data_IF_381114678486
#
_entry.id   IF_381114678486
#
_cell.length_a   1.000
_cell.length_b   1.000
_cell.length_c   1.000
_cell.angle_alpha   90.00
_cell.angle_beta   90.00
_cell.angle_gamma   90.00
#
_symmetry.space_group_name_H-M   'P 1'
#
loop_
_entity.id
_entity.type
_entity.pdbx_description
1 polymer ?
#
# COMPACT_ATOMS: atom_id res chain seq x y z
N UNK A 1 13.31 -2.28 0.82
CA UNK A 1 12.34 -2.67 -0.24
C UNK A 1 12.67 -4.14 -0.52
N UNK A 2 11.75 -4.87 -0.77
CA UNK A 2 11.50 -6.55 -0.84
C UNK A 2 10.84 -6.17 -2.40
N UNK A 3 11.14 -7.57 -3.05
CA UNK A 3 10.20 -7.80 -4.25
C UNK A 3 9.40 -9.22 -4.01
N UNK A 4 8.30 -9.42 -4.64
CA UNK A 4 7.34 -10.09 -4.68
C UNK A 4 6.68 -10.25 -6.09
N UNK A 5 6.09 -11.54 -6.60
CA UNK A 5 5.56 -11.92 -7.50
C UNK A 5 3.92 -11.25 -7.55
N UNK A 6 3.39 -10.80 -8.25
CA UNK A 6 2.10 -9.71 -7.93
C UNK A 6 1.07 -10.79 -7.55
N UNK A 7 1.21 -11.94 -7.83
CA UNK A 7 0.20 -13.06 -7.04
C UNK A 7 0.18 -13.54 -5.91
N UNK A 8 1.84 -13.40 -5.54
CA UNK A 8 2.14 -13.40 -3.73
C UNK A 8 1.43 -12.00 -3.13
N UNK A 9 1.32 -11.09 -4.35
CA UNK A 9 1.33 -10.03 -2.98
C UNK A 9 0.11 -9.94 -2.13
N UNK A 10 -1.09 -10.39 -2.54
CA UNK A 10 -2.00 -10.35 -2.39
C UNK A 10 -1.90 -11.21 -0.18
N UNK A 11 -1.82 -12.15 -0.55
CA UNK A 11 -0.77 -13.46 0.42
C UNK A 11 -0.20 -12.78 1.38
N UNK A 12 0.99 -12.24 0.67
CA UNK A 12 2.46 -11.77 2.04
C UNK A 12 1.25 -10.40 2.66
N UNK A 13 0.75 -9.59 1.95
CA UNK A 13 0.11 -8.72 2.67
C UNK A 13 -0.82 -9.03 3.74
N UNK A 14 -2.13 -10.08 3.07
CA UNK A 14 -2.66 -10.59 4.27
C UNK A 14 -1.77 -11.39 5.56
N UNK A 15 -0.88 -11.97 5.21
CA UNK A 15 -0.18 -12.64 6.67
C UNK A 15 0.41 -11.60 7.48
N UNK A 16 0.42 -10.48 6.74
CA UNK A 16 1.24 -9.11 7.51
C UNK A 16 0.76 -8.37 8.37
N UNK A 17 -0.95 -8.37 7.67
CA UNK A 17 -1.87 -7.60 8.53
C UNK A 17 -1.75 -7.33 10.19
N UNK A 18 -2.36 -9.15 10.19
CA UNK A 18 -2.37 -9.65 12.06
C UNK A 18 -1.07 -9.34 12.66
N UNK A 19 0.16 -9.23 12.06
CA UNK A 19 1.61 -9.12 12.91
C UNK A 19 1.45 -7.57 12.95
N UNK A 20 1.03 -6.13 12.50
CA UNK A 20 1.49 -5.16 12.22
C UNK A 20 0.71 -4.51 13.61
N UNK A 21 1.61 -3.53 13.51
CA UNK A 21 1.43 -3.09 15.24
C UNK A 21 0.36 -1.59 14.71
N UNK A 22 -0.25 -0.70 15.24
CA UNK A 22 -0.64 0.72 15.15
C UNK A 22 0.35 1.35 14.73
N UNK A 23 0.40 2.04 14.06
CA UNK A 23 1.46 2.97 13.37
C UNK A 23 1.98 2.22 12.21
N UNK A 24 1.89 1.55 11.86
CA UNK A 24 3.15 0.49 10.65
C UNK A 24 1.90 0.56 9.65
N UNK A 25 2.97 0.48 8.75
CA UNK A 25 2.43 0.46 7.23
C UNK A 25 2.97 -0.44 6.00
N UNK A 26 2.29 -0.66 5.28
CA UNK A 26 2.92 -1.54 4.20
C UNK A 26 2.38 -1.04 2.78
N UNK A 27 3.36 -0.55 2.19
CA UNK A 27 3.43 -0.10 0.68
C UNK A 27 3.99 -0.99 -0.13
N UNK A 28 2.69 -1.59 -1.39
CA UNK A 28 3.34 -2.06 -3.08
C UNK A 28 3.24 -0.79 -3.76
N UNK A 29 4.35 -0.92 -4.50
CA UNK A 29 4.69 -0.20 -6.19
C UNK A 29 4.75 -0.84 -7.20
N UNK A 30 4.61 -0.35 -8.35
CA UNK A 30 4.98 -1.53 -9.58
C UNK A 30 6.20 -0.73 -9.47
N UNK A 31 7.62 -1.24 -10.63
CA UNK A 31 8.41 -1.05 -11.16
C UNK A 31 8.64 0.37 -11.30
N UNK A 32 7.91 1.33 -11.99
CA UNK A 32 8.06 2.75 -12.02
C UNK A 32 7.62 3.72 -11.24
N UNK A 33 7.07 3.06 -10.26
CA UNK A 33 6.72 3.69 -8.62
C UNK A 33 5.78 4.41 -8.78
N UNK A 34 5.14 4.25 -10.26
CA UNK A 34 3.64 5.66 -10.74
C UNK A 34 2.29 4.98 -9.98
N UNK A 35 2.40 3.85 -9.57
CA UNK A 35 1.41 3.44 -9.21
C UNK A 35 1.44 2.22 -7.88
N UNK A 36 0.58 2.09 -7.27
CA UNK A 36 0.79 1.42 -6.19
C UNK A 36 -0.37 1.14 -5.28
N UNK A 37 -0.58 0.86 -4.06
CA UNK A 37 -1.38 0.44 -2.71
C UNK A 37 -0.48 0.41 -1.58
N UNK A 38 -1.22 1.30 -0.63
CA UNK A 38 -0.64 1.62 0.61
C UNK A 38 -1.78 1.11 2.15
N UNK A 39 -1.30 0.59 2.75
CA UNK A 39 -2.18 0.20 4.34
C UNK A 39 -1.54 0.23 5.14
N UNK A 40 -2.05 1.24 5.74
CA UNK A 40 -1.62 1.98 7.38
C UNK A 40 -2.52 1.20 8.34
N UNK A 41 -1.74 0.53 9.27
CA UNK A 41 -2.98 0.16 10.54
C UNK A 41 -2.80 1.66 11.40
N UNK A 42 -4.14 1.55 10.86
CA UNK A 42 -4.51 3.24 12.17
C UNK A 42 -4.60 2.58 14.37
N UNK A 43 -5.72 1.41 13.79
CA UNK A 43 -6.10 1.09 15.29
C UNK A 43 -6.08 -0.53 15.44
N UNK A 44 -6.70 -1.09 16.29
CA UNK A 44 -6.79 -2.71 16.42
C UNK A 44 -7.70 -3.45 15.13
N UNK A 45 -8.85 -2.01 15.03
CA UNK A 45 -9.74 -2.72 13.86
C UNK A 45 -10.04 -1.80 12.83
N UNK A 46 -8.96 -0.88 12.58
CA UNK A 46 -8.91 -0.38 11.51
C UNK A 46 -7.84 0.38 10.68
N UNK A 47 -7.82 0.25 9.52
CA UNK A 47 -7.01 0.04 8.88
C UNK A 47 -6.92 1.24 7.53
N UNK A 48 -6.43 2.14 6.89
CA UNK A 48 -6.33 3.13 6.19
C UNK A 48 -5.95 2.20 4.89
N UNK A 49 -6.45 2.30 3.55
CA UNK A 49 -5.97 2.12 2.59
C UNK A 49 -6.16 3.01 0.97
N UNK A 50 -4.97 3.21 1.03
CA UNK A 50 -4.69 4.34 -0.03
C UNK A 50 -4.24 3.17 -1.51
N UNK A 51 -5.10 3.67 -2.13
CA UNK A 51 -4.48 3.25 -3.95
C UNK A 51 -4.06 4.37 -4.45
N UNK A 52 -2.89 3.95 -5.46
CA UNK A 52 -2.63 5.70 -6.44
C UNK A 52 -1.97 4.55 -7.74
N UNK A 53 -2.56 5.43 -8.86
CA UNK A 53 -2.14 4.81 -10.12
C UNK A 53 -3.32 5.10 -11.04
N UNK A 54 -4.42 4.35 -11.29
CA UNK A 54 -5.78 4.60 -12.17
C UNK A 54 -6.82 4.74 -11.40
N UNK A 55 -6.36 4.56 -9.79
CA UNK A 55 -7.73 5.05 -9.02
C UNK A 55 -6.73 6.17 -8.48
N UNK A 56 -6.80 7.31 -7.89
CA UNK A 56 -6.36 7.58 -6.59
C UNK A 56 -7.74 7.94 -5.09
N UNK A 57 -7.33 7.04 -4.30
CA UNK A 57 -8.55 7.04 -3.21
C UNK A 57 -7.94 6.58 -1.94
N UNK A 58 -8.31 7.35 -0.78
CA UNK A 58 -8.07 6.64 0.68
C UNK A 58 -9.33 6.78 1.28
N UNK A 59 -9.17 5.28 1.78
CA UNK A 59 -10.80 4.71 2.42
C UNK A 59 -10.30 3.78 3.42
N UNK A 60 -11.11 4.30 4.71
CA UNK A 60 -10.60 3.13 5.91
C UNK A 60 -11.25 1.83 5.72
N UNK A 61 -11.00 1.11 6.18
CA UNK A 61 -11.58 -0.13 6.00
C UNK A 61 -10.99 -1.02 7.65
N UNK A 62 -12.28 -2.34 7.73
CA UNK A 62 -11.49 -3.36 8.57
C UNK A 62 -11.55 -4.15 8.00
N UNK A 63 -9.92 -5.19 8.56
CA UNK A 63 -9.68 -6.18 7.93
C UNK A 63 -10.57 -7.45 7.04
N UNK A 64 -11.63 -7.17 7.18
CA UNK A 64 -12.43 -8.33 6.41
C UNK A 64 -12.65 -7.60 4.51
N UNK A 65 -13.19 -5.85 5.08
CA UNK A 65 -12.94 -4.94 3.69
C UNK A 65 -11.87 -5.12 3.26
N UNK A 66 -11.46 -4.43 3.89
CA UNK A 66 -9.91 -4.44 2.94
C UNK A 66 -9.20 -5.72 2.42
N UNK A 67 -9.16 -6.91 2.63
CA UNK A 67 -8.61 -8.12 1.90
C UNK A 67 -9.24 -8.20 0.56
N UNK A 68 -10.75 -7.61 0.89
CA UNK A 68 -11.54 -7.25 -0.81
C UNK A 68 -11.12 -6.67 -1.72
N UNK A 69 -10.76 -5.45 -0.84
CA UNK A 69 -10.70 -4.35 -1.76
C UNK A 69 -9.11 -4.80 -2.25
N UNK A 70 -8.12 -4.86 -0.74
CA UNK A 70 -7.34 -5.14 -1.66
C UNK A 70 -6.41 -5.93 -2.74
N UNK A 71 -7.56 -6.92 -3.17
CA UNK A 71 -7.69 -8.34 -3.82
C UNK A 71 -8.20 -7.41 -5.46
N UNK A 72 -9.35 -6.53 -5.39
CA UNK A 72 -9.36 -5.81 -6.07
C UNK A 72 -8.38 -5.09 -6.80
N UNK A 73 -7.63 -3.80 -6.23
CA UNK A 73 -6.90 -2.78 -6.48
C UNK A 73 -5.79 -3.13 -6.92
N UNK A 74 -5.11 -4.73 -6.21
CA UNK A 74 -3.71 -5.16 -7.67
C UNK A 74 -4.63 -5.57 -8.44
N UNK A 75 -5.59 -5.97 -9.08
CA UNK A 75 -6.34 -6.52 -10.49
C UNK A 75 -6.52 -5.26 -11.17
N UNK A 76 -6.58 -4.13 -10.40
CA UNK A 76 -6.94 -2.84 -11.37
C UNK A 76 -5.26 -1.99 -11.16
N UNK A 77 -4.51 -2.17 -10.86
CA UNK A 77 -3.11 -1.40 -10.53
C UNK A 77 -2.19 -1.88 -10.67
N UNK A 78 -2.26 -3.31 -11.02
CA UNK A 78 -0.94 -3.91 -11.30
C UNK A 78 -1.54 -4.98 -12.69
N UNK A 79 -2.60 -4.87 -13.80
CA UNK A 79 -2.29 -5.61 -14.91
C UNK A 79 -1.83 -6.10 -15.77
N UNK A 80 -0.59 -5.29 -15.80
CA UNK A 80 0.84 -6.37 -16.51
C UNK A 80 2.14 -6.15 -15.97
N UNK A 81 1.75 -5.96 -14.71
CA UNK A 81 3.20 -6.24 -13.47
C UNK A 81 3.67 -7.37 -12.75
N UNK A 82 4.47 -8.04 -13.03
CA UNK A 82 4.73 -9.32 -12.82
C UNK A 82 5.15 -9.18 -11.45
N UNK A 83 5.42 -8.06 -10.97
CA UNK A 83 6.74 -8.25 -9.89
C UNK A 83 5.89 -6.61 -9.01
N UNK A 84 5.59 -6.94 -7.84
CA UNK A 84 5.61 -5.56 -6.98
C UNK A 84 6.39 -5.17 -5.89
N UNK A 85 6.90 -4.34 -5.59
CA UNK A 85 8.19 -3.62 -4.67
C UNK A 85 7.60 -3.46 -3.25
N UNK A 86 7.85 -4.04 -2.39
CA UNK A 86 6.93 -3.93 -1.12
C UNK A 86 7.95 -3.34 -0.04
N UNK A 87 7.17 -2.44 0.96
CA UNK A 87 8.21 -1.86 1.92
C UNK A 87 7.36 -1.63 3.38
N UNK A 88 7.92 -1.92 4.20
CA UNK A 88 7.28 -1.78 5.57
C UNK A 88 7.68 -0.72 6.14
N UNK A 89 6.82 -0.02 6.62
CA UNK A 89 7.16 1.38 7.19
C UNK A 89 6.75 1.09 8.71
N UNK A 90 7.69 1.85 10.25
CA UNK A 90 7.31 2.00 11.42
C UNK A 90 7.19 3.20 11.96
N UNK A 91 5.90 3.41 12.82
CA UNK A 91 6.05 5.09 13.55
C UNK A 91 5.40 5.98 12.20
N UNK A 92 4.48 5.18 11.85
CA UNK A 92 3.78 6.23 10.24
C UNK A 92 2.55 6.76 11.26
N UNK A 93 2.38 8.23 11.53
CA UNK A 93 1.23 8.96 11.92
C UNK A 93 0.40 8.88 11.19
N UNK A 94 0.53 8.96 9.37
CA UNK A 94 -0.71 9.26 9.16
C UNK A 94 -0.04 9.01 7.27
N UNK A 95 -0.92 8.71 6.50
CA UNK A 95 -0.89 8.22 5.03
C UNK A 95 0.17 9.56 4.22
N UNK A 96 -0.52 10.71 4.62
CA UNK A 96 0.10 11.85 4.19
C UNK A 96 1.67 12.10 4.34
N UNK A 97 2.11 11.65 5.54
CA UNK A 97 3.53 11.92 5.76
C UNK A 97 4.19 10.69 5.20
N UNK A 98 3.54 10.00 4.79
CA UNK A 98 4.11 8.85 3.79
C UNK A 98 4.78 9.47 2.17
N UNK A 99 3.54 10.12 2.04
CA UNK A 99 3.56 10.76 0.81
C UNK A 99 4.87 11.73 0.28
N UNK A 100 4.96 12.38 1.52
CA UNK A 100 6.06 13.57 1.50
C UNK A 100 7.47 12.81 1.20
N UNK A 101 8.20 11.98 1.45
CA UNK A 101 8.78 11.06 0.90
C UNK A 101 9.10 11.18 -0.10
N UNK A 102 7.97 11.29 -1.25
CA UNK A 102 8.07 11.43 -2.53
C UNK A 102 7.77 12.05 -3.77
N UNK A 103 7.86 13.35 -2.79
CA UNK A 103 7.55 14.36 -3.56
C UNK A 103 8.54 16.03 -3.19
N UNK A 104 9.51 14.98 -3.27
CA UNK A 104 11.15 16.34 -3.28
C UNK A 104 11.25 16.22 -4.85
N UNK A 105 11.10 16.28 -5.73
CA UNK A 105 11.61 17.12 -6.81
C UNK A 105 10.24 18.51 -6.96
N UNK A 106 10.84 19.79 -6.58
CA UNK A 106 10.52 20.54 -7.02
C UNK A 106 11.20 20.82 -8.68
N UNK A 107 10.35 20.18 -9.79
CA UNK A 107 11.05 20.67 -11.14
C UNK A 107 11.30 21.98 -10.94
N UNK A 108 12.40 22.45 -11.35
CA UNK A 108 12.82 23.92 -11.47
C UNK A 108 12.69 24.12 -12.92
N UNK A 109 11.45 24.15 -13.94
CA UNK A 109 11.11 24.58 -15.14
C UNK A 109 9.83 24.71 -15.12
#
# INVERSE_FOLDING_TARGET
>A
MAKVHISQLFQTVQRALPTMAAGEAIEARTFKKDRGIVVLKQDAEHFVFNQFGFDNQTMIFNSVSLLKQLKKSIAKEFPRSNMAWIVHFDGVSSIEALNADNHSQPSLF
#
